data_IF_581937246861
#
_entry.id   IF_581937246861
#
_cell.length_a   1.000
_cell.length_b   1.000
_cell.length_c   1.000
_cell.angle_alpha   90.00
_cell.angle_beta   90.00
_cell.angle_gamma   90.00
#
_symmetry.space_group_name_H-M   'P 1'
#
loop_
_entity.id
_entity.type
_entity.pdbx_description
1 polymer ?
#
# COMPACT_ATOMS: atom_id res chain seq x y z
N UNK A 1 18.56 8.43 -25.99
CA UNK A 1 16.74 9.09 -25.70
C UNK A 1 16.17 8.25 -24.75
N UNK A 2 16.00 8.98 -23.52
CA UNK A 2 15.22 8.42 -22.96
C UNK A 2 13.83 7.62 -23.04
N UNK A 3 13.27 5.91 -23.29
CA UNK A 3 12.33 5.47 -22.90
C UNK A 3 11.31 6.34 -22.43
N UNK A 4 10.13 6.50 -23.54
CA UNK A 4 8.79 7.41 -22.64
C UNK A 4 8.33 6.35 -22.23
N UNK A 5 8.64 6.83 -20.55
CA UNK A 5 7.50 5.48 -20.30
C UNK A 5 5.88 5.92 -20.17
N UNK A 6 5.68 7.05 -20.04
CA UNK A 6 4.05 7.27 -20.38
C UNK A 6 3.50 7.85 -21.56
N UNK A 7 2.15 7.13 -22.10
CA UNK A 7 1.32 7.87 -23.32
C UNK A 7 0.26 8.36 -22.88
N UNK A 8 0.33 9.60 -22.70
CA UNK A 8 -1.05 10.42 -22.73
C UNK A 8 -1.56 10.91 -23.89
N UNK A 9 -3.09 10.16 -23.68
CA UNK A 9 -4.82 9.97 -24.85
C UNK A 9 -5.23 11.01 -24.21
N UNK A 10 -5.56 11.91 -25.03
CA UNK A 10 -6.23 13.07 -24.96
C UNK A 10 -6.90 13.70 -26.11
N UNK A 11 -8.02 14.19 -26.75
CA UNK A 11 -8.68 14.34 -28.08
C UNK A 11 -8.29 16.01 -27.35
N UNK A 12 -8.06 16.59 -26.55
CA UNK A 12 -8.07 18.16 -26.32
C UNK A 12 -5.88 18.44 -26.17
N UNK A 13 -5.79 19.51 -26.71
CA UNK A 13 -4.47 20.08 -26.49
C UNK A 13 -4.39 21.30 -25.24
N UNK A 14 -2.99 21.28 -24.39
CA UNK A 14 -3.00 22.07 -23.32
C UNK A 14 -3.61 23.56 -24.15
N UNK A 15 -4.58 23.92 -23.15
CA UNK A 15 -5.12 25.69 -23.46
C UNK A 15 -5.55 26.28 -22.30
N UNK A 16 -5.23 27.53 -22.95
CA UNK A 16 -5.71 28.86 -21.34
C UNK A 16 -4.22 29.13 -20.98
N UNK A 17 -4.27 28.88 -19.63
CA UNK A 17 -2.88 29.17 -18.73
C UNK A 17 -2.16 27.39 -18.66
N UNK A 18 -2.83 26.35 -19.22
CA UNK A 18 -2.38 25.28 -19.04
C UNK A 18 -1.18 25.04 -18.90
N UNK A 19 -0.66 25.26 -20.73
CA UNK A 19 0.28 25.44 -20.73
C UNK A 19 1.78 25.88 -20.65
N UNK A 20 1.20 27.05 -20.20
CA UNK A 20 2.61 27.78 -19.43
C UNK A 20 2.58 27.20 -17.82
N UNK A 21 1.46 26.55 -17.29
CA UNK A 21 1.63 26.24 -15.96
C UNK A 21 2.15 24.96 -16.04
N UNK A 22 2.21 23.95 -17.28
CA UNK A 22 2.70 22.74 -17.54
C UNK A 22 4.18 22.66 -17.85
N UNK A 23 4.64 23.60 -18.57
CA UNK A 23 6.19 24.19 -18.67
C UNK A 23 6.70 24.94 -17.72
N UNK A 24 6.02 25.75 -16.60
CA UNK A 24 6.72 25.97 -15.02
C UNK A 24 7.31 25.02 -14.48
N UNK A 25 6.37 24.09 -14.13
CA UNK A 25 6.26 22.94 -13.36
C UNK A 25 7.10 21.87 -14.26
N UNK A 26 6.98 21.28 -15.28
CA UNK A 26 8.24 20.64 -15.60
C UNK A 26 9.63 21.38 -15.55
N UNK A 27 10.14 22.66 -15.36
CA UNK A 27 11.17 22.80 -15.40
C UNK A 27 11.76 23.08 -14.30
N UNK A 28 10.58 23.29 -13.39
CA UNK A 28 10.78 23.44 -11.65
C UNK A 28 11.37 21.79 -11.28
N UNK A 29 10.83 20.73 -11.67
CA UNK A 29 11.01 19.30 -11.59
C UNK A 29 12.27 18.96 -12.64
N UNK A 30 12.84 19.66 -13.55
CA UNK A 30 13.84 19.30 -13.78
C UNK A 30 14.99 20.14 -13.06
N UNK A 31 14.90 21.21 -13.17
CA UNK A 31 15.86 21.80 -12.11
C UNK A 31 15.77 21.07 -10.17
N UNK A 32 15.16 20.22 -9.84
CA UNK A 32 15.57 19.65 -9.02
C UNK A 32 14.14 20.27 -7.79
N UNK A 33 14.01 20.82 -7.91
CA UNK A 33 12.78 21.98 -7.07
C UNK A 33 11.65 20.88 -6.23
N UNK A 34 11.96 21.02 -4.93
CA UNK A 34 11.43 19.73 -4.07
C UNK A 34 10.15 19.88 -4.04
N UNK A 35 9.66 21.25 -3.74
CA UNK A 35 8.14 21.81 -3.37
C UNK A 35 7.60 22.36 -4.64
N UNK A 36 6.36 22.55 -5.48
CA UNK A 36 5.82 23.57 -6.06
C UNK A 36 4.44 23.38 -6.05
N UNK A 37 4.09 24.65 -5.92
CA UNK A 37 2.65 24.75 -6.08
C UNK A 37 1.79 25.25 -7.14
N UNK A 38 0.96 24.17 -7.93
CA UNK A 38 -0.21 25.04 -8.77
C UNK A 38 -1.54 25.52 -8.37
N UNK A 39 -1.62 26.74 -7.93
CA UNK A 39 -2.60 27.35 -7.92
C UNK A 39 -3.56 27.53 -8.44
N UNK A 40 -4.77 26.63 -9.11
CA UNK A 40 -5.94 26.45 -9.93
C UNK A 40 -7.06 26.07 -9.42
N UNK A 41 -7.72 27.22 -9.79
CA UNK A 41 -9.19 27.61 -9.34
C UNK A 41 -10.23 26.04 -10.45
N UNK A 42 -11.21 25.87 -9.41
CA UNK A 42 -11.96 25.15 -9.75
C UNK A 42 -12.37 25.17 -10.89
N UNK A 43 -11.95 24.10 -11.97
CA UNK A 43 -12.77 24.09 -13.64
C UNK A 43 -11.57 24.51 -14.66
N UNK A 44 -10.46 24.69 -14.52
CA UNK A 44 -9.43 24.94 -14.79
C UNK A 44 -8.74 23.63 -15.65
N UNK A 45 -9.21 22.57 -15.15
CA UNK A 45 -8.13 21.39 -15.77
C UNK A 45 -6.86 21.41 -15.06
N UNK A 46 -7.43 21.24 -14.15
CA UNK A 46 -5.74 20.72 -12.90
C UNK A 46 -5.32 19.57 -13.33
N UNK A 47 -6.43 18.30 -13.44
CA UNK A 47 -5.85 17.45 -13.35
C UNK A 47 -4.96 16.72 -15.27
N UNK A 48 -5.85 17.26 -15.99
CA UNK A 48 -5.21 17.06 -17.50
C UNK A 48 -4.03 18.39 -17.11
N UNK A 49 -3.43 19.02 -16.69
CA UNK A 49 -2.17 19.76 -16.83
C UNK A 49 -1.25 18.94 -15.94
N UNK A 50 -1.84 17.94 -14.43
CA UNK A 50 -0.82 17.00 -14.46
C UNK A 50 -0.49 16.17 -15.07
N UNK A 51 -1.67 15.66 -15.42
CA UNK A 51 -1.45 14.23 -16.57
C UNK A 51 -0.46 14.82 -17.81
N UNK A 52 -0.29 15.70 -17.99
CA UNK A 52 0.56 16.21 -18.99
C UNK A 52 2.04 16.48 -18.41
N UNK A 53 2.46 16.90 -16.63
CA UNK A 53 3.55 16.85 -16.51
C UNK A 53 3.99 15.78 -15.93
N UNK A 54 3.22 14.65 -15.66
CA UNK A 54 3.48 12.97 -15.61
C UNK A 54 4.40 12.58 -16.79
N UNK A 55 3.31 12.81 -17.72
CA UNK A 55 4.29 12.77 -19.05
C UNK A 55 5.21 12.61 -19.26
N UNK A 56 5.43 14.68 -19.64
CA UNK A 56 6.99 15.24 -19.51
C UNK A 56 7.83 15.07 -18.45
N UNK A 57 7.37 14.43 -17.30
CA UNK A 57 8.43 14.29 -16.01
C UNK A 57 8.94 12.81 -16.35
N UNK A 58 8.10 11.91 -16.82
CA UNK A 58 8.29 10.43 -16.71
C UNK A 58 8.86 9.76 -16.00
N UNK A 59 8.52 9.71 -14.63
CA UNK A 59 8.28 8.68 -13.25
C UNK A 59 7.59 8.61 -12.72
N UNK A 60 7.19 7.58 -12.25
CA UNK A 60 6.10 6.48 -11.41
C UNK A 60 5.70 8.38 -10.86
N UNK A 61 4.45 8.16 -10.69
CA UNK A 61 3.66 9.13 -9.98
C UNK A 61 2.73 8.39 -8.62
N UNK A 62 2.57 9.43 -7.76
CA UNK A 62 1.66 8.90 -6.40
C UNK A 62 0.66 10.61 -6.54
N UNK A 63 -0.34 9.85 -6.41
CA UNK A 63 -1.25 10.90 -6.41
C UNK A 63 -2.19 10.74 -5.11
N UNK A 64 -2.20 11.71 -3.92
CA UNK A 64 -3.17 11.22 -2.72
C UNK A 64 -4.22 13.07 -2.81
N UNK A 65 -5.44 12.06 -2.67
CA UNK A 65 -6.86 13.00 -2.23
C UNK A 65 -7.10 12.69 -1.47
N UNK A 66 -7.77 13.42 -0.68
CA UNK A 66 -8.51 13.55 0.60
C UNK A 66 -9.27 12.66 1.35
N UNK A 67 -10.14 12.42 0.48
CA UNK A 67 -11.57 11.21 0.49
C UNK A 67 -11.33 10.38 -0.75
N UNK A 68 -12.25 9.23 -0.59
CA UNK A 68 -12.53 7.71 -1.51
C UNK A 68 -13.14 8.46 -2.76
N UNK A 69 -13.85 9.43 -2.57
CA UNK A 69 -14.79 10.20 -3.94
C UNK A 69 -13.88 10.69 -5.44
N UNK A 70 -13.04 11.59 -4.31
CA UNK A 70 -12.42 12.55 -5.14
C UNK A 70 -10.76 11.59 -5.88
N UNK A 71 -10.58 10.53 -4.57
CA UNK A 71 -9.55 9.33 -5.48
C UNK A 71 -10.45 8.60 -6.87
N UNK A 72 -10.91 8.04 -6.36
CA UNK A 72 -12.45 7.18 -7.34
C UNK A 72 -12.07 8.02 -8.97
N UNK A 73 -12.46 9.60 -8.92
CA UNK A 73 -12.53 10.48 -9.79
C UNK A 73 -11.05 10.46 -10.29
N UNK A 74 -10.53 10.99 -9.43
CA UNK A 74 -8.71 10.92 -10.38
C UNK A 74 -8.38 9.90 -10.39
N UNK A 75 -8.98 8.60 -10.21
CA UNK A 75 -8.20 7.26 -10.62
C UNK A 75 -9.15 6.76 -12.38
N UNK A 76 -10.49 7.33 -12.01
CA UNK A 76 -11.19 7.67 -13.59
C UNK A 76 -10.65 8.20 -14.52
N UNK A 77 -9.83 9.40 -14.03
CA UNK A 77 -9.58 10.54 -14.94
C UNK A 77 -8.51 10.45 -15.87
N UNK A 78 -7.24 9.60 -15.07
CA UNK A 78 -6.31 8.97 -15.14
C UNK A 78 -5.97 7.91 -15.87
N UNK A 79 -6.70 6.51 -15.54
CA UNK A 79 -7.35 5.52 -16.57
C UNK A 79 -7.85 6.31 -17.69
N UNK A 80 -8.34 7.41 -17.96
CA UNK A 80 -8.93 7.74 -19.57
C UNK A 80 -7.47 8.26 -20.24
N UNK A 81 -6.81 9.09 -19.46
CA UNK A 81 -5.75 9.58 -20.09
C UNK A 81 -4.32 8.74 -20.42
N UNK A 82 -4.36 8.03 -19.65
CA UNK A 82 -3.10 6.67 -19.71
C UNK A 82 -3.74 5.01 -19.95
N UNK A 83 -4.21 5.05 -20.93
CA UNK A 83 -5.43 3.74 -21.13
C UNK A 83 -4.01 2.42 -20.99
N UNK A 84 -2.70 2.89 -22.09
CA UNK A 84 -1.60 2.12 -22.14
C UNK A 84 -0.92 1.83 -20.93
N UNK A 85 -0.87 3.21 -19.56
CA UNK A 85 -0.13 2.26 -18.82
C UNK A 85 -0.55 2.23 -17.12
N UNK A 86 0.09 1.81 -16.31
CA UNK A 86 -0.74 1.18 -14.98
C UNK A 86 -0.82 2.40 -14.26
N UNK A 87 -2.44 2.61 -14.64
CA UNK A 87 -2.89 3.47 -13.38
C UNK A 87 -4.03 1.98 -12.41
N UNK A 88 -3.65 2.63 -10.83
CA UNK A 88 -4.04 1.86 -10.28
C UNK A 88 -4.42 2.56 -9.02
N UNK A 89 -5.33 1.77 -8.28
CA UNK A 89 -5.99 2.63 -6.90
C UNK A 89 -5.46 1.98 -5.37
N UNK A 90 -5.01 3.15 -4.53
CA UNK A 90 -4.79 2.63 -3.60
C UNK A 90 -5.88 2.91 -2.24
N UNK A 91 -6.65 2.89 -1.54
CA UNK A 91 -8.14 3.47 -0.57
C UNK A 91 -7.75 2.78 0.37
N UNK A 92 -8.35 2.77 1.65
CA UNK A 92 -8.87 1.69 2.68
C UNK A 92 -10.08 0.58 2.01
N UNK A 93 -9.65 -0.73 1.84
CA UNK A 93 -10.21 -1.85 1.54
C UNK A 93 -11.67 -2.47 2.91
N UNK A 94 -11.43 -1.12 3.97
CA UNK A 94 -12.91 -2.06 4.09
C UNK A 94 -14.30 -0.88 4.02
N UNK A 95 -14.83 -1.35 3.51
CA UNK A 95 -16.20 -0.71 3.74
C UNK A 95 -16.59 -0.06 5.10
N UNK A 96 -16.40 -1.15 5.96
CA UNK A 96 -17.05 -0.88 7.39
C UNK A 96 -15.43 -1.06 8.07
N UNK A 97 -15.29 0.23 9.07
CA UNK A 97 -14.22 -0.43 10.22
C UNK A 97 -14.59 0.68 11.71
N UNK A 98 -14.38 -0.29 12.39
CA UNK A 98 -14.51 0.47 14.08
C UNK A 98 -13.05 -0.51 14.38
N UNK A 99 -12.38 0.34 14.90
CA UNK A 99 -11.07 0.39 15.65
C UNK A 99 -11.06 -0.39 16.90
N UNK A 100 -10.54 -0.92 17.10
CA UNK A 100 -10.23 -1.07 18.55
C UNK A 100 -9.76 -0.17 19.83
N UNK A 101 -10.93 0.02 20.53
CA UNK A 101 -11.13 1.05 21.23
C UNK A 101 -11.34 0.96 23.08
N UNK A 102 -11.55 1.67 23.76
CA UNK A 102 -11.40 1.41 25.26
C UNK A 102 -12.06 2.55 26.11
N UNK A 103 -12.98 3.06 26.69
CA UNK A 103 -13.84 4.10 26.76
C UNK A 103 -13.71 3.46 28.26
N UNK A 104 -12.82 4.56 29.38
CA UNK A 104 -12.62 4.52 30.73
C UNK A 104 -13.78 4.93 31.28
N UNK A 105 -14.24 6.17 31.08
CA UNK A 105 -15.63 6.59 31.73
C UNK A 105 -16.85 5.51 31.29
N UNK A 106 -16.77 4.74 31.04
CA UNK A 106 -17.88 3.38 30.73
C UNK A 106 -17.61 2.11 31.20
N UNK A 107 -16.18 2.50 31.19
CA UNK A 107 -15.19 0.36 31.67
C UNK A 107 -16.09 -0.07 30.41
N UNK A 108 -15.87 0.55 29.12
CA UNK A 108 -16.58 -0.56 27.98
C UNK A 108 -15.18 -0.34 26.80
N UNK A 109 -14.90 -1.75 26.60
CA UNK A 109 -14.16 -1.87 25.96
C UNK A 109 -14.85 -2.86 24.03
N UNK A 110 -14.32 -1.77 22.96
CA UNK A 110 -15.13 -2.08 21.67
C UNK A 110 -14.06 -2.99 20.89
N UNK A 111 -14.27 -4.17 20.71
CA UNK A 111 -14.03 -4.62 20.10
C UNK A 111 -13.54 -4.53 17.89
N UNK A 112 -12.44 -4.51 17.96
CA UNK A 112 -12.25 -4.54 16.18
C UNK A 112 -13.72 -5.09 15.80
N UNK A 113 -14.00 -4.50 14.89
CA UNK A 113 -15.24 -5.47 13.68
C UNK A 113 -14.22 -4.01 12.56
N UNK A 114 -14.64 -5.23 11.27
CA UNK A 114 -14.39 -4.89 9.73
C UNK A 114 -14.92 -5.47 8.82
N UNK A 115 -15.80 -5.05 7.61
CA UNK A 115 -16.00 -5.44 6.40
C UNK A 115 -14.81 -5.17 5.55
N UNK A 116 -14.44 -6.32 4.67
CA UNK A 116 -13.38 -5.95 3.62
C UNK A 116 -13.85 -6.47 2.41
N UNK A 117 -13.89 -5.17 1.33
CA UNK A 117 -14.19 -5.33 0.18
C UNK A 117 -13.12 -5.49 -0.59
N UNK A 118 -13.48 -7.32 -1.25
CA UNK A 118 -12.84 -7.53 -1.88
C UNK A 118 -11.69 -7.21 -3.23
N UNK A 119 -12.81 -6.37 -4.06
CA UNK A 119 -12.61 -5.64 -5.20
C UNK A 119 -11.39 -4.05 -4.93
N UNK A 120 -11.27 -3.71 -3.61
CA UNK A 120 -10.24 -2.68 -3.13
C UNK A 120 -9.65 -3.51 -3.32
N UNK A 121 -9.51 -4.26 -2.39
CA UNK A 121 -8.20 -5.71 -1.70
C UNK A 121 -7.38 -5.86 -2.82
N UNK A 122 -8.19 -6.24 -3.89
CA UNK A 122 -7.34 -6.20 -5.32
C UNK A 122 -6.83 -5.30 -5.82
N UNK A 123 -7.03 -4.20 -6.13
CA UNK A 123 -6.48 -2.98 -6.57
C UNK A 123 -5.38 -2.28 -5.26
N UNK A 124 -5.73 -2.85 -4.47
CA UNK A 124 -4.14 -2.58 -3.66
C UNK A 124 -3.11 -3.25 -4.15
N UNK A 125 -3.43 -4.71 -4.16
CA UNK A 125 -2.49 -6.07 -4.50
C UNK A 125 -1.71 -5.63 -5.74
N UNK A 126 -2.98 -5.43 -7.14
CA UNK A 126 -2.65 -4.44 -8.10
C UNK A 126 -1.51 -3.65 -7.98
N UNK A 127 -1.88 -2.42 -7.28
CA UNK A 127 -0.94 -1.32 -7.14
C UNK A 127 0.55 -1.55 -6.48
N UNK A 128 0.74 -2.29 -5.31
CA UNK A 128 1.99 -3.20 -4.70
C UNK A 128 2.58 -3.49 -6.43
N UNK A 129 1.68 -4.76 -5.99
CA UNK A 129 2.64 -5.87 -7.43
C UNK A 129 3.11 -5.20 -8.73
N UNK A 130 2.57 -3.84 -9.34
CA UNK A 130 2.68 -2.67 -10.37
C UNK A 130 4.16 -2.03 -9.90
N UNK A 131 3.94 -1.76 -8.52
CA UNK A 131 5.93 -0.98 -8.33
C UNK A 131 6.63 -2.14 -8.53
N UNK A 132 6.12 -3.13 -8.04
CA UNK A 132 7.65 -3.97 -8.17
C UNK A 132 7.98 -4.54 -9.59
N UNK A 133 6.91 -4.63 -10.33
CA UNK A 133 6.74 -4.79 -12.16
C UNK A 133 7.22 -3.97 -12.89
N UNK A 134 6.80 -3.07 -12.74
CA UNK A 134 6.80 -2.02 -14.39
C UNK A 134 7.19 -0.34 -13.27
N UNK A 135 7.54 0.51 -14.67
CA UNK A 135 8.07 1.80 -14.12
C UNK A 135 7.37 2.52 -14.14
N UNK A 136 6.43 2.53 -15.53
CA UNK A 136 5.04 3.42 -15.72
C UNK A 136 3.85 3.53 -15.22
N UNK A 137 4.19 3.41 -13.75
CA UNK A 137 2.73 3.38 -12.66
C UNK A 137 2.80 4.55 -12.34
N UNK A 138 1.19 4.92 -12.08
CA UNK A 138 0.63 6.14 -11.50
C UNK A 138 -0.57 5.15 -10.07
N UNK A 139 -0.51 5.77 -8.89
CA UNK A 139 -1.06 5.35 -7.83
C UNK A 139 -1.94 6.36 -7.34
N UNK A 140 -3.47 6.55 -7.48
CA UNK A 140 -4.14 7.30 -7.04
C UNK A 140 -4.66 6.88 -5.61
N UNK A 141 -3.99 7.41 -4.62
CA UNK A 141 -4.33 6.80 -3.24
C UNK A 141 -5.06 7.61 -1.85
N UNK A 142 -5.45 7.21 -1.18
CA UNK A 142 -6.28 8.69 -0.06
C UNK A 142 -5.26 8.42 0.98
N UNK A 143 -5.23 9.02 2.02
CA UNK A 143 -3.86 8.95 3.40
C UNK A 143 -4.40 7.23 3.69
N UNK A 144 -4.82 6.32 3.19
CA UNK A 144 -4.04 5.15 3.32
C UNK A 144 -2.39 4.74 3.00
N UNK A 145 -2.46 5.43 2.14
CA UNK A 145 -0.83 5.20 1.13
C UNK A 145 0.23 5.35 2.92
N UNK A 146 0.10 6.34 4.01
CA UNK A 146 0.90 6.31 4.53
C UNK A 146 0.61 5.38 6.58
N UNK A 147 -0.22 4.33 5.90
CA UNK A 147 -0.36 3.20 6.98
C UNK A 147 0.39 2.05 6.22
N UNK A 148 1.01 1.66 7.93
CA UNK A 148 1.26 0.06 7.67
C UNK A 148 1.11 -0.84 6.86
N UNK A 149 1.98 -1.25 5.99
CA UNK A 149 2.20 -2.00 5.03
C UNK A 149 3.04 -3.21 5.04
N UNK A 150 3.11 -4.54 4.40
CA UNK A 150 4.00 -5.56 4.41
C UNK A 150 5.73 -4.65 3.91
N UNK A 151 6.56 -4.99 4.49
CA UNK A 151 8.04 -4.84 3.49
C UNK A 151 8.18 -4.99 2.22
N UNK A 152 8.15 -4.21 1.36
CA UNK A 152 8.30 -4.74 0.11
C UNK A 152 9.84 -5.60 -0.54
N UNK A 153 10.70 -5.75 0.08
CA UNK A 153 11.57 -6.84 0.17
C UNK A 153 11.01 -8.28 0.71
N UNK A 154 10.37 -7.97 1.64
CA UNK A 154 10.02 -10.04 2.02
C UNK A 154 8.89 -10.13 1.11
N UNK A 155 8.09 -9.04 0.38
CA UNK A 155 6.80 -9.28 -0.66
C UNK A 155 7.60 -9.91 -1.66
N UNK A 156 8.83 -9.31 -2.32
CA UNK A 156 9.53 -9.30 -3.38
C UNK A 156 10.06 -10.97 -3.25
N UNK A 157 11.19 -10.81 -2.10
CA UNK A 157 11.49 -12.13 -2.10
C UNK A 157 10.58 -13.78 -1.93
N UNK A 158 9.65 -13.21 -1.47
CA UNK A 158 8.40 -14.66 -1.40
C UNK A 158 7.61 -14.63 -2.36
N UNK A 159 7.99 -13.49 -3.76
CA UNK A 159 7.07 -14.09 -5.18
C UNK A 159 8.05 -15.17 -5.70
N UNK A 160 7.09 -15.67 -6.22
CA UNK A 160 7.33 -17.21 -7.53
C UNK A 160 7.38 -16.73 -8.67
N UNK A 161 8.52 -17.14 -9.14
CA UNK A 161 9.24 -16.63 -10.56
C UNK A 161 8.81 -17.92 -11.27
N UNK A 162 8.43 -17.91 -12.13
CA UNK A 162 7.98 -19.01 -13.41
C UNK A 162 8.11 -18.97 -14.92
N UNK A 163 9.31 -19.49 -15.59
CA UNK A 163 8.92 -19.08 -16.93
C UNK A 163 8.82 -20.89 -17.55
N UNK A 164 8.32 -20.42 -19.17
CA UNK A 164 8.25 -21.85 -19.68
C UNK A 164 9.54 -22.50 -20.14
N UNK A 165 9.56 -23.52 -19.82
CA UNK A 165 10.85 -24.41 -20.02
C UNK A 165 10.94 -24.60 -18.43
N UNK A 166 11.19 -24.35 -17.57
CA UNK A 166 11.44 -24.49 -16.34
C UNK A 166 11.51 -25.87 -15.62
N UNK A 167 12.37 -26.47 -15.17
CA UNK A 167 12.09 -27.73 -14.55
C UNK A 167 12.22 -27.67 -12.50
N UNK A 168 10.61 -27.99 -12.59
CA UNK A 168 9.97 -27.65 -11.30
C UNK A 168 9.11 -29.00 -10.81
N UNK A 169 9.40 -29.44 -9.60
CA UNK A 169 9.09 -30.43 -9.20
C UNK A 169 7.12 -30.26 -9.22
N UNK A 170 6.25 -30.38 -8.95
CA UNK A 170 4.59 -30.13 -8.67
C UNK A 170 4.70 -29.99 -7.43
N UNK A 171 4.94 -30.80 -6.72
CA UNK A 171 5.11 -31.45 -5.20
C UNK A 171 5.90 -29.63 -4.84
N UNK A 172 6.99 -29.58 -5.49
CA UNK A 172 7.52 -28.26 -4.64
C UNK A 172 7.18 -26.75 -4.70
N UNK A 173 6.58 -26.86 -6.18
CA UNK A 173 5.30 -25.41 -6.37
C UNK A 173 3.87 -25.46 -5.64
N UNK A 174 3.32 -26.78 -5.08
CA UNK A 174 2.51 -27.01 -4.00
C UNK A 174 3.18 -26.28 -2.99
N UNK A 175 4.38 -26.98 -2.44
CA UNK A 175 4.61 -26.35 -0.90
C UNK A 175 5.86 -25.36 -0.88
N UNK A 176 5.44 -24.11 -2.10
CA UNK A 176 6.12 -23.14 -2.27
C UNK A 176 4.65 -21.95 -2.37
N UNK A 177 3.61 -22.74 -2.82
CA UNK A 177 2.64 -21.29 -2.81
C UNK A 177 2.42 -21.95 -1.71
N UNK A 178 1.75 -22.61 -0.88
CA UNK A 178 1.49 -22.73 0.55
C UNK A 178 2.44 -21.89 1.63
N UNK A 179 3.59 -22.38 1.20
CA UNK A 179 4.66 -21.17 1.80
C UNK A 179 4.29 -19.93 2.16
N UNK A 180 3.78 -19.06 1.14
CA UNK A 180 3.41 -17.47 0.27
C UNK A 180 1.78 -17.36 1.11
N UNK A 181 1.49 -18.80 1.69
CA UNK A 181 0.08 -18.31 1.77
C UNK A 181 -1.42 -18.31 1.10
N UNK A 182 -0.96 -18.92 -0.10
CA UNK A 182 -2.27 -19.71 -0.65
C UNK A 182 -2.82 -20.84 0.02
N UNK A 183 -4.37 -20.97 -0.44
CA UNK A 183 -4.94 -21.96 -0.05
C UNK A 183 -5.21 -22.70 -1.37
N UNK A 184 -4.58 -24.44 -1.21
CA UNK A 184 -5.48 -24.94 -1.62
C UNK A 184 -6.30 -25.19 -1.75
N UNK A 185 -7.46 -25.59 -2.91
CA UNK A 185 -9.05 -25.84 -2.98
C UNK A 185 -9.20 -27.22 -3.77
N UNK A 186 -10.85 -27.43 -3.83
CA UNK A 186 -10.92 -28.33 -4.87
C UNK A 186 -12.09 -28.29 -5.66
N UNK A 187 -12.66 -26.98 -5.19
CA UNK A 187 -13.95 -26.09 -5.86
C UNK A 187 -13.64 -25.00 -6.35
N UNK A 188 -14.50 -24.12 -6.31
CA UNK A 188 -14.17 -22.69 -6.80
C UNK A 188 -13.39 -21.87 -6.38
N UNK A 189 -12.02 -21.48 -7.47
CA UNK A 189 -11.34 -20.45 -7.61
C UNK A 189 -11.62 -19.20 -6.68
N UNK A 190 -11.32 -18.70 -6.09
CA UNK A 190 -11.43 -17.22 -5.44
C UNK A 190 -9.88 -16.59 -5.23
N UNK A 191 -9.69 -15.57 -5.46
CA UNK A 191 -8.60 -14.62 -4.98
C UNK A 191 -7.58 -15.13 -3.82
N UNK A 192 -6.36 -15.42 -4.23
CA UNK A 192 -5.38 -15.81 -2.84
C UNK A 192 -5.59 -17.41 -3.21
N UNK A 193 -6.28 -18.47 -3.73
CA UNK A 193 -6.16 -19.73 -3.92
C UNK A 193 -5.69 -20.43 -5.16
N UNK A 194 -5.44 -21.75 -4.87
CA UNK A 194 -5.16 -22.34 -6.00
C UNK A 194 -5.40 -23.98 -6.12
N UNK A 195 -5.67 -24.58 -7.51
CA UNK A 195 -6.32 -26.20 -7.16
C UNK A 195 -5.11 -26.52 -8.50
N UNK A 196 -5.04 -27.52 -8.09
CA UNK A 196 -4.26 -28.87 -8.91
C UNK A 196 -5.05 -29.81 -9.57
N UNK A 197 -5.06 -30.30 -10.80
CA UNK A 197 -6.21 -31.67 -11.96
C UNK A 197 -4.98 -31.82 -12.78
N UNK A 198 -3.92 -32.99 -12.14
CA UNK A 198 -3.01 -33.61 -12.90
C UNK A 198 -2.24 -32.69 -13.10
N UNK A 199 -1.56 -32.53 -14.58
CA UNK A 199 -0.43 -31.92 -14.59
C UNK A 199 -0.98 -30.60 -15.13
N UNK A 200 -1.66 -29.88 -14.45
CA UNK A 200 -2.46 -28.42 -14.61
C UNK A 200 -2.35 -27.61 -13.09
N UNK A 201 -1.77 -26.63 -13.13
CA UNK A 201 -1.97 -25.27 -11.88
C UNK A 201 -2.75 -24.93 -12.49
N UNK A 202 -4.21 -24.40 -11.61
CA UNK A 202 -5.08 -23.03 -11.78
C UNK A 202 -4.61 -22.22 -10.23
N UNK A 203 -4.68 -20.93 -10.87
CA UNK A 203 -3.83 -20.06 -9.02
C UNK A 203 -4.87 -18.65 -9.89
N UNK A 204 -5.65 -18.34 -8.51
CA UNK A 204 -6.31 -17.34 -8.76
C UNK A 204 -5.30 -16.08 -7.59
N UNK A 205 -4.46 -15.41 -8.71
CA UNK A 205 -3.86 -14.54 -7.75
C UNK A 205 -4.31 -13.10 -6.97
N UNK A 206 -3.84 -12.77 -5.92
CA UNK A 206 -4.37 -11.24 -5.11
C UNK A 206 -4.69 -10.55 -6.24
N UNK A 207 -3.96 -9.67 -7.44
CA UNK A 207 -4.04 -8.82 -7.96
C UNK A 207 -4.77 -8.87 -9.20
N UNK A 208 -5.22 -10.05 -9.75
CA UNK A 208 -6.03 -10.52 -10.90
C UNK A 208 -6.99 -11.06 -11.10
N UNK A 209 -8.25 -10.21 -12.55
CA UNK A 209 -9.10 -10.74 -12.32
C UNK A 209 -9.27 -12.39 -13.28
N UNK A 210 -7.69 -12.79 -13.72
CA UNK A 210 -7.79 -13.87 -14.01
C UNK A 210 -6.84 -15.05 -13.62
N UNK A 211 -7.43 -16.40 -14.00
CA UNK A 211 -6.48 -17.53 -13.65
C UNK A 211 -4.99 -17.41 -14.53
N UNK A 212 -4.54 -16.91 -13.40
CA UNK A 212 -2.78 -18.01 -13.92
C UNK A 212 -2.92 -19.44 -13.62
N UNK A 213 -3.08 -19.97 -15.28
CA UNK A 213 -2.65 -21.33 -16.02
C UNK A 213 -1.34 -21.70 -16.04
N UNK A 214 -0.97 -22.95 -14.86
CA UNK A 214 0.61 -23.38 -15.57
C UNK A 214 0.33 -25.04 -15.73
N UNK A 215 1.00 -25.43 -17.07
CA UNK A 215 0.74 -27.01 -17.01
C UNK A 215 2.30 -27.15 -17.39
N UNK A 216 2.06 -28.67 -16.52
CA UNK A 216 3.36 -29.17 -17.02
C UNK A 216 3.29 -30.18 -18.40
N UNK A 217 4.89 -30.24 -18.86
CA UNK A 217 5.26 -32.23 -19.18
C UNK A 217 6.63 -32.10 -19.38
N UNK A 218 6.33 -33.80 -18.44
CA UNK A 218 7.65 -34.15 -18.08
C UNK A 218 8.73 -33.30 -16.97
N UNK A 219 8.12 -32.66 -16.19
CA UNK A 219 8.81 -31.92 -14.53
C UNK A 219 9.36 -30.79 -15.32
N UNK A 220 8.59 -30.16 -16.64
CA UNK A 220 9.11 -28.79 -17.16
C UNK A 220 7.37 -28.40 -17.48
N UNK A 221 7.61 -26.93 -17.39
CA UNK A 221 6.68 -25.86 -17.10
C UNK A 221 6.57 -25.69 -18.95
N UNK A 222 5.18 -26.11 -20.02
CA UNK A 222 4.89 -26.02 -21.11
C UNK A 222 4.30 -24.83 -21.33
N UNK A 223 3.10 -24.70 -20.66
CA UNK A 223 2.65 -23.37 -21.42
C UNK A 223 2.46 -22.42 -20.31
N UNK A 224 2.50 -21.38 -19.61
CA UNK A 224 1.85 -20.43 -18.80
C UNK A 224 0.90 -19.60 -19.58
N UNK A 225 -0.47 -19.71 -19.08
CA UNK A 225 -1.43 -18.93 -19.97
C UNK A 225 -2.74 -18.02 -18.99
N UNK A 226 -3.38 -17.31 -19.21
CA UNK A 226 -4.27 -16.40 -19.00
C UNK A 226 -5.68 -17.08 -18.85
N UNK A 227 -6.46 -17.26 -18.40
CA UNK A 227 -7.46 -17.96 -18.97
C UNK A 227 -8.96 -16.81 -17.98
N UNK A 228 -10.29 -16.24 -18.33
CA UNK A 228 -11.29 -15.89 -17.89
C UNK A 228 -12.07 -17.05 -16.94
N UNK A 229 -12.07 -16.62 -15.88
CA UNK A 229 -12.38 -17.37 -15.07
C UNK A 229 -14.25 -17.89 -15.06
N UNK A 230 -14.66 -17.72 -16.04
CA UNK A 230 -16.16 -17.47 -16.15
C UNK A 230 -16.45 -18.60 -17.42
N UNK A 231 -15.99 -17.45 -18.62
CA UNK A 231 -15.75 -18.38 -19.81
C UNK A 231 -15.01 -19.48 -20.19
N UNK A 232 -13.70 -19.38 -19.81
CA UNK A 232 -12.75 -20.43 -19.58
C UNK A 232 -11.86 -19.85 -20.85
N UNK A 233 -12.08 -19.22 -21.43
CA UNK A 233 -11.04 -18.80 -22.61
C UNK A 233 -9.26 -18.52 -22.30
N UNK A 234 -8.77 -18.83 -23.43
CA UNK A 234 -7.46 -18.12 -23.19
C UNK A 234 -7.44 -16.99 -23.71
N UNK A 235 -6.97 -15.87 -22.50
CA UNK A 235 -7.11 -14.59 -23.18
C UNK A 235 -5.60 -13.94 -23.74
N UNK A 236 -4.56 -14.94 -22.73
CA UNK A 236 -2.74 -14.59 -23.69
C UNK A 236 -2.21 -15.66 -22.98
N UNK A 237 -1.11 -15.50 -23.69
CA UNK A 237 0.21 -16.61 -23.37
C UNK A 237 0.96 -15.77 -23.00
N UNK A 238 1.74 -16.09 -22.24
CA UNK A 238 2.81 -15.80 -21.46
C UNK A 238 4.16 -16.58 -21.20
N UNK A 239 5.44 -15.85 -21.64
CA UNK A 239 6.82 -16.95 -21.78
C UNK A 239 7.24 -16.71 -19.68
N UNK A 240 6.73 -15.90 -19.00
CA UNK A 240 7.06 -15.64 -17.96
C UNK A 240 5.80 -15.57 -17.14
N UNK A 241 6.01 -15.45 -15.54
CA UNK A 241 4.42 -15.14 -14.76
C UNK A 241 5.49 -14.78 -13.45
N UNK A 242 4.80 -13.88 -12.54
CA UNK A 242 5.22 -13.91 -11.12
C UNK A 242 4.00 -13.97 -10.33
N UNK A 243 4.28 -14.74 -9.28
CA UNK A 243 3.70 -15.16 -8.52
C UNK A 243 3.49 -14.21 -7.22
N UNK A 244 3.09 -13.28 -6.86
CA UNK A 244 2.95 -12.58 -6.07
C UNK A 244 1.93 -13.31 -4.65
N UNK A 245 2.62 -12.74 -3.34
CA UNK A 245 2.08 -13.57 -2.37
C UNK A 245 0.20 -12.60 -2.01
N UNK A 246 -0.44 -13.74 -1.43
CA UNK A 246 -2.01 -13.00 -1.46
C UNK A 246 -2.02 -11.98 -0.39
N UNK A 247 -1.31 -11.71 0.47
CA UNK A 247 -1.52 -10.53 1.99
C UNK A 247 -0.07 -10.06 1.84
N UNK A 248 0.09 -8.76 1.73
CA UNK A 248 0.97 -8.22 1.82
C UNK A 248 1.79 -8.18 3.19
N UNK A 249 1.54 -8.41 4.26
CA UNK A 249 1.99 -9.21 5.77
C UNK A 249 2.40 -10.47 5.94
N UNK A 250 4.05 -10.18 5.18
CA UNK A 250 4.24 -12.33 4.78
C UNK A 250 5.72 -12.07 5.92
N UNK A 251 5.31 -12.97 7.12
CA UNK A 251 6.69 -13.03 8.42
C UNK A 251 7.12 -14.96 7.73
N UNK A 252 7.94 -14.72 8.01
CA UNK A 252 8.61 -16.04 7.86
C UNK A 252 8.84 -16.63 9.00
N UNK A 253 9.04 -18.23 9.34
CA UNK A 253 9.25 -18.90 10.51
C UNK A 253 9.98 -18.80 11.60
N UNK A 254 11.47 -18.16 10.90
CA UNK A 254 12.19 -17.62 11.98
C UNK A 254 11.90 -16.04 12.47
N UNK A 255 11.14 -15.16 12.05
CA UNK A 255 10.62 -14.20 12.23
C UNK A 255 9.73 -14.04 13.28
N UNK A 256 8.92 -15.05 13.30
CA UNK A 256 7.96 -15.39 14.01
C UNK A 256 8.40 -16.12 15.27
N UNK A 257 9.10 -17.03 15.01
CA UNK A 257 10.38 -17.88 16.63
C UNK A 257 11.13 -16.20 17.34
N UNK A 258 11.67 -15.42 16.58
CA UNK A 258 12.04 -14.27 17.36
C UNK A 258 11.35 -13.28 18.28
N UNK A 259 9.88 -12.86 17.28
CA UNK A 259 9.31 -12.05 17.69
C UNK A 259 8.45 -12.37 18.93
N UNK A 260 7.91 -14.13 19.06
CA UNK A 260 7.51 -14.61 20.37
C UNK A 260 8.60 -14.95 21.57
N UNK A 261 9.80 -14.28 20.96
CA UNK A 261 10.86 -14.24 22.18
C UNK A 261 11.10 -12.81 22.64
N UNK A 262 10.80 -11.86 22.18
CA UNK A 262 10.68 -10.63 21.81
C UNK A 262 9.68 -9.59 22.68
N UNK A 263 8.51 -10.50 22.24
CA UNK A 263 7.03 -10.15 22.78
C UNK A 263 6.83 -11.10 24.34
N UNK A 264 7.45 -11.92 24.72
CA UNK A 264 7.15 -12.15 25.79
C UNK A 264 8.33 -11.87 26.91
N UNK A 265 9.69 -11.15 26.50
CA UNK A 265 10.72 -10.35 27.56
C UNK A 265 9.38 -9.20 27.40
N UNK A 266 8.81 -8.12 26.48
CA UNK A 266 8.21 -6.82 26.72
C UNK A 266 6.79 -7.50 27.80
N UNK A 267 6.16 -8.04 27.58
CA UNK A 267 5.33 -8.98 28.41
C UNK A 267 5.66 -8.51 30.19
N UNK A 268 6.82 -9.48 29.76
CA UNK A 268 7.31 -8.97 31.18
C UNK A 268 7.87 -8.07 32.17
N UNK A 269 8.15 -7.34 31.32
CA UNK A 269 8.85 -6.07 31.44
C UNK A 269 7.20 -5.18 32.26
N UNK A 270 6.49 -5.33 30.82
CA UNK A 270 4.87 -4.41 31.02
C UNK A 270 4.33 -4.98 32.70
N UNK A 271 4.21 -6.56 32.77
CA UNK A 271 3.94 -6.76 33.82
C UNK A 271 4.35 -6.14 35.17
N UNK A 272 5.94 -6.05 35.63
CA UNK A 272 6.51 -5.92 36.43
C UNK A 272 5.97 -3.98 36.26
N UNK A 273 5.83 -3.39 35.56
CA UNK A 273 5.49 -1.77 35.96
C UNK A 273 4.05 -1.77 36.24
N UNK A 274 2.86 -2.79 36.06
CA UNK A 274 1.84 -2.67 36.40
C UNK A 274 1.66 -3.15 38.22
N UNK A 275 2.44 -4.42 37.75
CA UNK A 275 2.60 -4.64 39.74
C UNK A 275 3.08 -3.65 40.33
N UNK A 276 4.07 -3.20 40.18
CA UNK A 276 4.86 -2.08 41.37
C UNK A 276 3.83 -0.82 41.01
N UNK A 277 3.32 -0.56 40.63
CA UNK A 277 2.15 0.69 40.45
C UNK A 277 0.81 0.41 40.79
N UNK A 278 0.51 -1.09 41.81
CA UNK A 278 -0.51 -1.48 42.07
C UNK A 278 -1.92 -1.75 40.91
N UNK A 279 -1.58 -1.67 39.88
CA UNK A 279 -2.43 -1.81 38.39
C UNK A 279 -2.70 -3.12 38.39
N UNK A 280 -3.38 -4.03 39.28
CA UNK A 280 -3.36 -5.75 38.97
C UNK A 280 -4.26 -5.95 37.77
N UNK A 281 -5.44 -5.35 37.58
CA UNK A 281 -6.49 -5.67 36.61
C UNK A 281 -6.06 -5.62 35.24
N UNK A 282 -5.34 -4.34 34.94
CA UNK A 282 -4.28 -3.93 33.73
C UNK A 282 -3.31 -5.04 33.67
N UNK A 283 -2.91 -5.23 35.15
CA UNK A 283 -1.56 -6.92 34.33
C UNK A 283 -1.80 -8.26 34.67
N UNK A 284 -3.28 -8.44 34.71
CA UNK A 284 -3.70 -9.94 34.52
C UNK A 284 -4.45 -9.57 32.89
N UNK A 285 -5.46 -8.65 32.61
CA UNK A 285 -5.92 -8.01 31.18
C UNK A 285 -4.92 -8.55 30.08
N UNK A 286 -3.47 -7.84 30.20
CA UNK A 286 -2.29 -7.88 29.26
C UNK A 286 -1.39 -8.85 29.39
N UNK A 287 -2.16 -10.05 30.31
CA UNK A 287 -1.24 -11.56 30.64
C UNK A 287 -1.99 -12.09 29.77
N UNK A 288 -3.34 -11.78 30.13
CA UNK A 288 -4.52 -12.95 29.50
C UNK A 288 -4.29 -13.13 27.99
N UNK A 289 -4.80 -12.14 27.77
CA UNK A 289 -4.60 -11.58 26.03
C UNK A 289 -3.37 -12.29 25.25
N UNK A 290 -2.18 -11.66 25.80
CA UNK A 290 -0.82 -11.70 25.12
C UNK A 290 -0.21 -13.12 25.06
N UNK A 291 -0.62 -13.71 25.99
CA UNK A 291 -0.72 -15.23 26.23
C UNK A 291 -1.16 -15.54 24.80
N UNK A 292 -2.61 -15.30 25.21
CA UNK A 292 -3.21 -16.42 23.79
C UNK A 292 -2.97 -15.84 22.96
N UNK A 293 -2.40 -14.18 21.94
CA UNK A 293 -1.99 -14.22 21.22
C UNK A 293 -0.80 -14.88 20.99
N UNK A 294 0.01 -15.32 21.88
CA UNK A 294 1.43 -15.90 21.34
C UNK A 294 0.91 -17.37 21.02
N UNK A 295 0.49 -18.38 21.78
CA UNK A 295 -0.01 -19.74 21.57
C UNK A 295 -0.92 -19.86 20.12
N UNK A 296 -1.52 -18.83 19.91
CA UNK A 296 -1.95 -18.34 18.63
C UNK A 296 -0.91 -18.23 17.15
N UNK A 297 0.01 -17.46 17.94
CA UNK A 297 1.13 -17.21 16.50
C UNK A 297 2.29 -18.56 16.93
N UNK A 298 2.47 -19.19 17.85
CA UNK A 298 3.01 -20.41 17.97
C UNK A 298 2.42 -21.43 16.76
N UNK A 299 1.07 -21.36 17.38
CA UNK A 299 0.24 -22.79 16.65
C UNK A 299 0.06 -22.73 14.85
N UNK A 300 -0.40 -21.50 14.48
CA UNK A 300 -1.15 -21.16 13.53
C UNK A 300 -0.50 -20.19 12.35
N UNK A 301 1.08 -19.78 13.29
CA UNK A 301 1.35 -18.59 12.58
C UNK A 301 0.85 -17.48 12.43
N UNK A 302 -0.23 -17.00 13.02
CA UNK A 302 -1.43 -15.86 13.09
C UNK A 302 -1.79 -15.66 14.19
N UNK A 303 -2.67 -14.40 14.69
CA UNK A 303 -3.41 -14.41 15.56
C UNK A 303 -4.46 -12.87 15.20
N UNK A 304 -5.58 -12.93 15.73
CA UNK A 304 -6.30 -12.05 15.71
C UNK A 304 -5.83 -10.42 16.27
N UNK A 305 -6.17 -9.52 15.13
CA UNK A 305 -5.08 -8.26 15.84
C UNK A 305 -3.15 -8.72 15.46
N UNK A 306 -2.66 -9.22 14.62
CA UNK A 306 -1.95 -9.40 14.98
C UNK A 306 -0.47 -8.21 14.41
N UNK A 307 -1.40 -7.24 14.01
CA UNK A 307 -0.30 -5.69 13.43
C UNK A 307 -0.01 -5.24 14.94
N UNK A 308 -0.57 -5.36 15.70
CA UNK A 308 -0.34 -4.86 17.32
C UNK A 308 0.87 -5.32 17.18
N UNK A 309 1.56 -6.44 16.58
CA UNK A 309 2.84 -6.99 17.01
C UNK A 309 3.84 -6.55 15.95
N UNK A 310 3.16 -5.93 15.05
CA UNK A 310 3.75 -5.60 13.72
C UNK A 310 5.73 -4.97 13.41
N UNK A 311 6.04 -4.49 14.82
CA UNK A 311 7.08 -4.07 15.08
C UNK A 311 8.32 -5.08 15.91
N UNK A 312 7.49 -6.11 16.60
CA UNK A 312 8.54 -7.12 16.51
C UNK A 312 8.61 -8.35 15.53
N UNK A 313 6.81 -8.34 14.75
CA UNK A 313 7.38 -9.55 13.73
C UNK A 313 8.52 -8.55 12.55
N UNK A 314 8.28 -7.43 12.45
CA UNK A 314 9.60 -7.25 11.20
C UNK A 314 10.72 -6.77 12.27
N UNK A 315 11.10 -7.17 13.31
CA UNK A 315 12.07 -6.64 14.13
C UNK A 315 13.03 -5.66 13.94
N UNK A 316 11.68 -4.12 13.84
CA UNK A 316 12.22 -2.91 14.35
C UNK A 316 12.28 -2.56 15.31
N UNK A 317 13.15 -1.19 15.96
CA UNK A 317 13.43 -0.74 16.60
C UNK A 317 12.41 -0.09 17.34
N UNK A 318 12.23 0.04 18.87
CA UNK A 318 11.47 0.60 19.01
C UNK A 318 10.78 2.13 18.48
N UNK A 319 9.81 2.93 17.74
CA UNK A 319 9.94 3.88 17.86
C UNK A 319 10.06 3.89 15.98
N UNK A 320 10.66 3.21 15.25
CA UNK A 320 11.09 3.48 14.09
C UNK A 320 9.53 3.30 12.87
N UNK A 321 9.76 4.06 11.99
CA UNK A 321 8.39 4.72 10.71
C UNK A 321 8.33 3.06 10.35
N UNK A 322 6.89 2.97 10.26
CA UNK A 322 6.51 1.88 9.52
C UNK A 322 6.83 1.74 8.16
N UNK A 323 6.81 0.11 7.74
CA UNK A 323 6.60 0.26 6.13
C UNK A 323 5.33 0.76 5.72
N UNK A 324 5.21 1.35 4.36
CA UNK A 324 4.16 2.26 3.47
C UNK A 324 4.19 1.55 2.20
N UNK A 325 3.07 2.02 2.10
CA UNK A 325 2.75 2.27 0.37
C UNK A 325 4.13 3.32 -0.44
N UNK A 326 4.93 4.08 0.51
CA UNK A 326 6.04 5.02 -0.15
C UNK A 326 7.08 4.39 -0.21
N UNK A 327 7.39 3.10 0.50
CA UNK A 327 7.94 2.13 0.55
C UNK A 327 8.72 1.07 -0.78
N UNK A 328 7.46 1.03 -1.28
CA UNK A 328 6.90 0.48 -2.92
C UNK A 328 7.66 1.38 -4.09
N UNK A 329 7.44 2.60 -3.80
CA UNK A 329 8.43 3.85 -4.78
C UNK A 329 9.73 3.13 -4.97
N UNK A 330 10.52 3.57 -6.53
CA UNK A 330 11.44 3.45 -6.64
C UNK A 330 12.24 4.32 -5.80
N UNK A 331 13.59 4.38 -5.41
CA UNK A 331 14.63 5.16 -5.17
C UNK A 331 15.62 5.22 -6.27
N UNK A 332 16.17 6.72 -5.95
CA UNK A 332 17.29 6.59 -6.64
C UNK A 332 18.93 5.83 -6.69
N UNK A 333 19.96 5.99 -7.24
CA UNK A 333 21.04 5.66 -6.56
C UNK A 333 21.58 5.96 -5.22
N UNK A 334 21.13 7.30 -4.25
CA UNK A 334 21.27 7.92 -3.91
C UNK A 334 20.37 7.39 -2.18
N UNK A 335 19.69 6.67 -2.69
CA UNK A 335 18.33 6.32 -1.80
C UNK A 335 17.22 6.98 -1.86
N UNK A 336 17.26 8.09 -2.72
CA UNK A 336 16.03 8.94 -2.51
C UNK A 336 15.14 8.95 -3.18
N UNK A 337 14.01 9.29 -2.72
CA UNK A 337 12.32 8.86 -3.42
C UNK A 337 12.45 9.22 -4.69
N UNK A 338 12.55 8.50 -5.70
CA UNK A 338 12.52 8.50 -7.35
C UNK A 338 11.13 8.40 -8.00
N UNK A 339 10.51 9.39 -7.71
CA UNK A 339 8.95 9.85 -8.05
C UNK A 339 8.37 10.64 -8.25
N UNK A 340 7.40 11.27 -8.87
CA UNK A 340 6.36 12.24 -8.33
C UNK A 340 5.40 12.15 -7.45
N UNK A 341 5.54 13.13 -6.11
CA UNK A 341 4.23 13.29 -5.54
C UNK A 341 3.20 14.35 -5.86
N UNK A 342 1.90 14.10 -5.81
CA UNK A 342 1.30 14.79 -6.50
C UNK A 342 0.06 14.96 -4.85
N UNK A 343 -0.54 15.95 -4.58
CA UNK A 343 -0.76 16.27 -3.59
C UNK A 343 -2.46 17.31 -3.68
N UNK A 344 -3.63 16.49 -4.08
CA UNK A 344 -4.64 17.05 -4.59
C UNK A 344 -5.68 17.67 -3.35
N UNK A 345 -6.22 19.07 -3.65
CA UNK A 345 -6.83 19.56 -2.66
C UNK A 345 -5.88 19.54 -1.26
N UNK A 346 -4.83 20.02 -1.45
CA UNK A 346 -3.43 20.03 -0.50
C UNK A 346 -3.96 20.84 0.70
N UNK A 347 -4.43 21.98 0.69
CA UNK A 347 -5.18 22.55 2.06
C UNK A 347 -6.04 21.74 2.88
N UNK A 348 -6.22 20.60 2.15
CA UNK A 348 -7.35 19.63 3.09
C UNK A 348 -6.42 18.53 3.37
N UNK A 349 -5.51 17.71 2.21
CA UNK A 349 -5.17 16.87 1.92
C UNK A 349 -3.75 16.99 3.53
N UNK A 350 -2.83 17.83 3.32
CA UNK A 350 -2.00 18.09 4.36
C UNK A 350 -1.99 18.05 5.73
N UNK A 351 -3.08 18.97 6.26
CA UNK A 351 -3.51 18.50 7.36
C UNK A 351 -4.05 17.43 8.17
N UNK A 352 -4.99 16.96 6.97
CA UNK A 352 -5.30 15.42 7.20
C UNK A 352 -4.18 14.15 7.30
N UNK A 353 -2.87 14.26 6.33
CA UNK A 353 -1.99 13.56 6.67
C UNK A 353 -1.05 14.11 7.79
N UNK A 354 -1.32 14.87 8.54
CA UNK A 354 -0.57 15.57 9.67
C UNK A 354 -1.13 14.96 10.60
N UNK A 355 -2.66 14.78 10.78
CA UNK A 355 -3.29 14.30 11.91
C UNK A 355 -3.43 12.85 12.13
N UNK A 356 -3.17 12.36 11.39
CA UNK A 356 -3.43 10.70 11.31
C UNK A 356 -2.50 9.89 12.36
N UNK A 357 -1.23 10.27 12.63
CA UNK A 357 -0.58 9.74 13.39
C UNK A 357 -1.06 9.99 15.14
N UNK A 358 -1.23 11.45 15.26
CA UNK A 358 -1.87 11.66 16.42
C UNK A 358 -2.99 11.49 16.92
N UNK A 359 -4.17 10.90 15.96
CA UNK A 359 -5.21 10.22 15.82
C UNK A 359 -4.85 8.82 16.57
N UNK A 360 -4.68 8.26 16.11
CA UNK A 360 -3.95 6.64 15.71
C UNK A 360 -3.21 6.65 17.76
N UNK A 361 -2.52 7.64 17.52
CA UNK A 361 -1.71 7.25 19.02
C UNK A 361 -2.22 7.43 20.09
N UNK A 362 -3.20 8.42 20.40
CA UNK A 362 -4.13 9.06 21.47
C UNK A 362 -5.04 7.62 21.85
N UNK A 363 -5.60 6.94 20.68
CA UNK A 363 -6.54 5.84 20.68
C UNK A 363 -5.54 4.55 21.53
N UNK A 364 -4.92 4.57 20.78
CA UNK A 364 -3.63 3.13 21.42
C UNK A 364 -3.10 3.42 22.62
N UNK A 365 -2.51 4.59 23.40
CA UNK A 365 -2.42 4.98 24.39
C UNK A 365 -3.39 4.68 25.34
N UNK A 366 -4.69 4.82 25.28
CA UNK A 366 -5.63 4.37 26.42
C UNK A 366 -5.90 3.16 26.28
N UNK A 367 -5.29 2.14 25.32
CA UNK A 367 -5.73 0.54 25.11
C UNK A 367 -4.06 0.26 26.14
N UNK A 368 -3.00 1.09 25.49
CA UNK A 368 -1.68 0.35 26.59
C UNK A 368 -2.10 0.65 27.99
N UNK A 369 -2.56 1.87 28.15
CA UNK A 369 -2.52 2.40 29.40
C UNK A 369 -3.28 1.47 30.38
N UNK A 370 -4.52 0.80 30.03
CA UNK A 370 -5.50 0.27 30.46
C UNK A 370 -5.23 -1.43 30.58
N UNK A 371 -3.97 -1.69 29.81
CA UNK A 371 -3.44 -2.83 29.76
C UNK A 371 -3.89 -4.10 28.60
N UNK A 372 -4.84 -3.38 27.64
CA UNK A 372 -5.27 -3.74 26.64
C UNK A 372 -4.11 -4.76 25.61
N UNK A 373 -3.34 -3.86 24.89
CA UNK A 373 -2.23 -3.54 24.66
C UNK A 373 -0.83 -3.64 24.69
N UNK A 374 0.37 -4.07 24.46
CA UNK A 374 1.34 -3.78 24.42
C UNK A 374 2.37 -2.54 24.46
N UNK A 375 2.84 -2.06 25.12
CA UNK A 375 3.59 -0.52 24.39
C UNK A 375 4.15 -0.22 23.39
N UNK A 376 4.25 -2.09 22.55
CA UNK A 376 4.81 -2.34 20.83
C UNK A 376 3.42 -1.83 20.32
N UNK A 377 2.13 -1.71 20.41
CA UNK A 377 1.33 -1.66 19.64
C UNK A 377 1.06 -0.39 19.52
N UNK A 378 1.65 0.81 19.79
CA UNK A 378 2.10 2.36 19.43
C UNK A 378 3.01 2.21 18.56
N UNK A 379 3.91 1.38 18.28
CA UNK A 379 4.85 1.34 17.12
C UNK A 379 4.24 1.08 15.97
N UNK A 380 2.81 0.53 16.04
CA UNK A 380 1.94 0.41 14.58
C UNK A 380 1.15 1.21 14.07
N UNK A 381 1.62 2.22 13.60
CA UNK A 381 1.07 4.13 13.32
C UNK A 381 0.95 4.09 11.64
N UNK A 382 0.28 5.21 11.21
CA UNK A 382 0.49 5.94 9.86
C UNK A 382 2.02 6.80 10.33
N UNK A 383 2.51 7.04 9.20
CA UNK A 383 3.80 7.83 9.57
C UNK A 383 3.71 9.37 10.31
N UNK A 384 4.29 9.61 10.46
CA UNK A 384 4.11 11.09 11.54
C UNK A 384 4.50 12.00 10.00
N UNK A 385 4.20 13.37 9.63
CA UNK A 385 4.51 14.12 9.35
C UNK A 385 5.85 14.39 9.02
N UNK A 386 6.71 14.30 9.78
CA UNK A 386 8.31 14.65 9.88
C UNK A 386 8.89 13.47 8.75
N UNK A 387 8.21 12.21 9.23
CA UNK A 387 8.51 10.49 8.54
C UNK A 387 7.66 11.10 6.94
N UNK A 388 7.18 11.09 6.96
CA UNK A 388 6.21 11.56 5.52
C UNK A 388 7.41 12.20 4.71
N UNK A 389 7.71 13.30 4.94
CA UNK A 389 8.76 14.24 4.31
C UNK A 389 9.60 13.73 4.01
N UNK A 390 9.87 12.85 4.97
CA UNK A 390 11.43 11.94 4.22
C UNK A 390 11.34 11.07 3.35
N UNK A 391 10.27 10.78 3.12
CA UNK A 391 9.72 10.02 1.40
C UNK A 391 9.34 10.73 -0.04
N UNK A 392 9.36 12.07 0.55
CA UNK A 392 9.61 13.18 -0.62
C UNK A 392 10.78 13.64 -1.04
N UNK A 393 10.58 13.73 -2.28
CA UNK A 393 12.26 13.99 -3.05
C UNK A 393 11.02 15.27 -3.98
N UNK A 394 9.84 15.43 -4.83
CA UNK A 394 9.56 15.83 -5.50
C UNK A 394 8.01 16.41 -5.44
N UNK A 395 7.60 17.15 -4.95
CA UNK A 395 5.83 17.13 -5.07
C UNK A 395 5.46 18.69 -5.70
N UNK A 396 4.01 18.12 -6.11
CA UNK A 396 3.21 19.23 -6.50
C UNK A 396 1.99 19.20 -5.63
N UNK A 397 1.97 20.54 -5.52
CA UNK A 397 0.54 20.73 -5.02
C UNK A 397 -0.55 21.18 -5.60
N UNK A 398 -1.44 20.91 -5.47
CA UNK A 398 -2.67 20.96 -6.67
C UNK A 398 -3.75 21.41 -5.63
N UNK A 399 -4.34 22.96 -5.63
CA UNK A 399 -5.46 23.20 -5.01
C UNK A 399 -6.03 24.59 -5.92
N UNK A 400 -7.38 25.29 -5.39
CA UNK A 400 -7.31 26.64 -5.65
C UNK A 400 -7.21 27.60 -4.45
N UNK A 401 -6.37 27.12 -3.33
CA UNK A 401 -6.66 27.73 -2.39
C UNK A 401 -5.72 27.47 -0.86
N UNK A 402 -4.38 27.36 -1.46
CA UNK A 402 -2.91 27.12 -1.14
C UNK A 402 -2.99 27.19 0.48
N UNK A 403 -2.58 25.89 1.12
CA UNK A 403 -2.85 26.37 2.67
C UNK A 403 -0.60 26.83 3.40
N UNK A 404 -1.04 27.11 4.15
CA UNK A 404 0.22 27.97 5.18
C UNK A 404 1.88 26.87 4.28
N UNK A 405 1.69 25.78 4.58
CA UNK A 405 2.44 24.50 4.60
C UNK A 405 2.92 24.95 3.05
N UNK A 406 1.80 25.08 2.00
CA UNK A 406 2.30 24.79 0.69
C UNK A 406 3.35 26.25 0.23
N UNK A 407 2.09 27.70 0.79
CA UNK A 407 2.90 28.80 0.77
C UNK A 407 4.32 29.00 0.95
N UNK A 408 4.69 28.54 2.23
CA UNK A 408 5.93 28.75 2.40
C UNK A 408 7.13 28.13 2.13
N UNK A 409 6.74 26.40 1.50
CA UNK A 409 7.79 25.94 1.25
C UNK A 409 8.08 25.91 -0.38
N UNK A 410 6.90 26.02 -1.28
CA UNK A 410 7.16 25.97 -2.34
C UNK A 410 7.86 27.06 -3.23
N UNK A 411 9.07 26.61 -4.00
CA UNK A 411 9.87 27.53 -4.62
C UNK A 411 8.92 28.17 -5.80
N UNK A 412 8.02 28.13 -6.35
CA UNK A 412 7.43 28.70 -7.16
C UNK A 412 5.75 28.35 -6.89
N UNK A 413 5.00 29.20 -7.31
CA UNK A 413 3.50 29.13 -7.00
C UNK A 413 2.77 29.32 -8.46
N UNK A 414 2.41 28.41 -9.43
CA UNK A 414 2.53 28.60 -10.70
C UNK A 414 0.68 28.80 -10.61
N UNK A 415 0.09 30.08 -11.18
CA UNK A 415 -1.20 30.54 -11.45
C UNK A 415 -1.91 29.62 -12.70
N UNK A 416 -3.01 28.98 -12.51
CA UNK A 416 -3.95 28.58 -13.70
C UNK A 416 -5.08 28.70 -13.68
N UNK A 417 -5.67 30.17 -13.73
CA UNK A 417 -6.84 31.25 -13.57
C UNK A 417 -7.58 31.01 -14.55
N UNK A 418 -7.17 30.70 -15.70
CA UNK A 418 -8.04 30.60 -17.01
C UNK A 418 -8.50 29.51 -17.37
N UNK A 419 -10.03 29.14 -17.21
CA UNK A 419 -10.74 27.71 -17.00
C UNK A 419 -10.42 27.85 -19.24
N UNK A 420 -10.30 26.74 -19.43
CA UNK A 420 -10.10 26.14 -21.21
C UNK A 420 -11.47 26.51 -21.81
N UNK A 421 -11.33 27.28 -22.11
CA UNK A 421 -12.75 27.76 -23.29
C UNK A 421 -12.24 26.95 -24.40
N UNK A 422 -12.74 25.31 -24.29
CA UNK A 422 -12.88 24.97 -26.28
C UNK A 422 -13.42 25.94 -27.23
#
# INVERSE_FOLDING_TARGET
MNKKLFKLNSPYLPAGDQLQAINKLVAGLQRGDNFQTLLGVTGSGKTFTIANVIEQFNKPALVIAPNKSLAAQLYREYKNFFPENSVNYFVSYYDYYQPEAYLPTSDTYIEKEAMINEEIDRLRHQATTALLSRKDVIIVASVSCIYSLGVPSNYLQAAIHLSVGDIINRNDLIKQLIKIQFTRTKGELIRGTFRVRGEIFEIMTASDTEIQRIEFYNHKIKNILLIDPLTRKITQELQETVIFPPKHFISNLPAIERAIKDIKAELQDQLAYFRKKGLYLEAERINRRTRYDLEMLKSLGYCHGIENYSRHLLGKLPGEPPETLLSYFPKDQQQKPDYLLIVDESHITIPQIRGMSEGDRSRKEILVKYGWRLPSALDNRPLKFSEFLNYINQVIFTSATPGDFELKHSKQIIEQIIRPTG
#
